data_IF_087958813179
#
_entry.id   IF_087958813179
#
_cell.length_a   1.000
_cell.length_b   1.000
_cell.length_c   1.000
_cell.angle_alpha   90.00
_cell.angle_beta   90.00
_cell.angle_gamma   90.00
#
_symmetry.space_group_name_H-M   'P 1'
#
loop_
_entity.id
_entity.type
_entity.pdbx_description
1 polymer ?
#
# COMPACT_ATOMS: atom_id res chain seq x y z
N UNK A 1 44.21 -21.78 -5.60
CA UNK A 1 43.24 -21.56 -6.35
C UNK A 1 43.70 -20.44 -6.54
N UNK A 2 43.07 -20.56 -8.13
CA UNK A 2 43.28 -20.15 -9.38
C UNK A 2 42.66 -18.38 -8.82
N UNK A 3 42.98 -17.26 -9.32
CA UNK A 3 42.69 -15.75 -9.61
C UNK A 3 41.27 -16.32 -10.28
N UNK A 4 41.37 -16.96 -11.24
CA UNK A 4 39.73 -16.87 -11.96
C UNK A 4 38.73 -17.70 -11.63
N UNK A 5 39.11 -18.77 -10.54
CA UNK A 5 38.47 -19.23 -9.69
C UNK A 5 37.83 -18.97 -8.73
N UNK A 6 38.69 -18.05 -8.02
CA UNK A 6 38.25 -16.84 -7.04
C UNK A 6 36.69 -15.85 -7.64
N UNK A 7 37.57 -15.40 -8.88
CA UNK A 7 36.58 -13.91 -9.67
C UNK A 7 35.22 -15.39 -9.99
N UNK A 8 35.30 -16.13 -9.91
CA UNK A 8 33.40 -16.95 -10.47
C UNK A 8 32.74 -17.16 -9.43
N UNK A 9 33.14 -17.22 -8.24
CA UNK A 9 32.60 -17.53 -7.01
C UNK A 9 32.51 -16.62 -6.64
N UNK A 10 33.02 -15.13 -6.43
CA UNK A 10 32.21 -14.08 -5.89
C UNK A 10 31.17 -13.27 -6.98
N UNK A 11 31.21 -13.70 -8.13
CA UNK A 11 30.27 -13.38 -9.38
C UNK A 11 28.77 -14.29 -9.30
N UNK A 12 28.96 -15.23 -8.94
CA UNK A 12 27.97 -15.98 -8.58
C UNK A 12 27.10 -16.09 -7.17
N UNK A 13 28.30 -15.37 -6.14
CA UNK A 13 27.10 -15.05 -4.97
C UNK A 13 27.21 -13.56 -5.11
N UNK A 14 27.39 -12.93 -5.72
CA UNK A 14 26.78 -11.45 -5.81
C UNK A 14 25.28 -11.51 -7.05
N UNK A 15 25.40 -12.47 -7.61
CA UNK A 15 24.49 -12.60 -8.25
C UNK A 15 23.06 -13.40 -7.50
N UNK A 16 24.11 -14.37 -7.04
CA UNK A 16 23.16 -15.22 -5.69
C UNK A 16 22.03 -13.89 -5.43
N UNK A 17 22.95 -13.20 -4.53
CA UNK A 17 22.30 -12.43 -3.41
C UNK A 17 21.96 -11.04 -3.71
N UNK A 18 22.18 -10.47 -5.29
CA UNK A 18 20.77 -10.07 -5.93
C UNK A 18 19.62 -10.74 -5.88
N UNK A 19 19.51 -11.88 -6.77
CA UNK A 19 18.03 -12.69 -7.19
C UNK A 19 17.67 -12.97 -5.31
N UNK A 20 17.73 -13.12 -4.39
CA UNK A 20 17.49 -12.75 -3.16
C UNK A 20 16.52 -11.56 -2.66
N UNK A 21 17.19 -10.12 -2.86
CA UNK A 21 17.06 -9.28 -2.64
C UNK A 21 16.00 -8.66 -3.48
N UNK A 22 15.61 -9.13 -4.38
CA UNK A 22 14.60 -8.58 -5.74
C UNK A 22 12.64 -8.48 -4.78
N UNK A 23 12.47 -7.19 -4.00
CA UNK A 23 11.19 -6.94 -3.77
C UNK A 23 10.38 -7.64 -4.53
N UNK A 24 9.39 -8.00 -4.28
CA UNK A 24 8.27 -8.63 -5.05
C UNK A 24 7.16 -7.64 -5.35
N UNK A 25 7.24 -7.20 -5.90
CA UNK A 25 6.34 -5.18 -6.63
C UNK A 25 5.20 -5.64 -5.78
N UNK A 26 4.80 -4.65 -5.36
CA UNK A 26 3.48 -4.53 -4.66
C UNK A 26 2.05 -4.94 -5.50
N UNK A 27 1.54 -5.64 -4.99
CA UNK A 27 0.27 -6.09 -5.55
C UNK A 27 -0.92 -4.93 -6.00
N UNK A 28 -0.82 -4.17 -5.12
CA UNK A 28 -1.79 -2.73 -5.24
C UNK A 28 -1.69 -1.71 -6.01
N UNK A 29 -2.39 -1.09 -6.77
CA UNK A 29 -2.06 -0.15 -7.68
C UNK A 29 -2.71 0.93 -6.61
N UNK A 30 -1.54 2.08 -7.15
CA UNK A 30 -1.69 2.89 -6.13
C UNK A 30 -1.62 3.49 -4.63
N UNK A 31 -0.75 2.43 -3.88
CA UNK A 31 -0.94 1.87 -2.35
C UNK A 31 -0.39 3.34 -1.53
N UNK A 32 0.20 4.16 -2.06
CA UNK A 32 0.27 5.46 -1.58
C UNK A 32 -0.62 6.68 -1.70
N UNK A 33 -1.89 6.48 -2.43
CA UNK A 33 -2.88 7.35 -2.64
C UNK A 33 -2.14 8.68 -3.64
N UNK A 34 -1.64 8.55 -4.41
CA UNK A 34 -0.77 10.04 -4.54
C UNK A 34 -1.48 10.24 -6.30
N UNK A 35 -2.22 9.10 -7.20
CA UNK A 35 -2.89 9.53 -8.05
C UNK A 35 -4.46 9.67 -7.60
N UNK A 36 -5.05 10.47 -8.38
CA UNK A 36 -6.69 11.29 -8.31
C UNK A 36 -6.30 12.02 -10.09
N UNK A 37 -6.50 11.49 -10.85
CA UNK A 37 -6.27 11.72 -12.14
C UNK A 37 -7.57 12.43 -13.14
N UNK A 38 -8.48 12.52 -12.63
CA UNK A 38 -9.88 12.71 -12.69
C UNK A 38 -10.34 13.44 -11.85
N UNK A 39 -9.95 13.93 -10.42
CA UNK A 39 -10.46 14.49 -9.23
C UNK A 39 -11.40 14.82 -8.74
N UNK A 40 -11.89 13.35 -8.51
CA UNK A 40 -12.95 13.04 -7.76
C UNK A 40 -12.71 12.77 -6.19
N UNK A 41 -11.22 12.90 -6.01
CA UNK A 41 -11.25 12.72 -4.47
C UNK A 41 -11.01 10.95 -3.78
N UNK A 42 -11.32 10.53 -4.90
CA UNK A 42 -10.56 9.37 -4.99
C UNK A 42 -9.46 8.70 -5.31
N UNK A 43 -8.75 8.11 -4.39
CA UNK A 43 -7.48 7.67 -5.40
C UNK A 43 -7.86 6.68 -6.56
N UNK A 44 -6.67 6.97 -7.35
CA UNK A 44 -6.69 6.10 -8.47
C UNK A 44 -6.96 4.69 -8.48
N UNK A 45 -7.47 3.68 -8.99
CA UNK A 45 -7.62 2.14 -9.12
C UNK A 45 -8.30 2.15 -7.70
N UNK A 46 -8.72 2.59 -6.58
CA UNK A 46 -9.35 2.28 -5.65
C UNK A 46 -11.01 2.38 -5.85
N UNK A 47 -11.58 1.59 -5.30
CA UNK A 47 -12.98 1.89 -4.65
C UNK A 47 -13.37 2.18 -3.37
N UNK A 48 -14.56 3.01 -3.64
CA UNK A 48 -15.09 3.21 -2.27
C UNK A 48 -16.65 2.99 -1.82
N UNK A 49 -16.60 2.68 -0.47
CA UNK A 49 -17.91 2.31 -0.12
C UNK A 49 -18.32 3.05 0.89
N UNK A 50 -19.91 4.03 1.47
CA UNK A 50 -20.10 4.66 2.76
C UNK A 50 -21.23 3.94 3.20
N UNK A 51 -21.79 4.40 3.99
CA UNK A 51 -22.76 4.80 5.41
C UNK A 51 -22.97 5.23 6.43
N UNK A 52 -23.96 5.94 6.00
CA UNK A 52 -24.43 7.03 6.71
C UNK A 52 -24.10 8.51 6.76
N UNK A 53 -23.12 8.85 7.67
CA UNK A 53 -22.32 9.99 7.16
C UNK A 53 -21.19 9.77 7.13
N UNK A 54 -20.34 8.38 6.70
CA UNK A 54 -19.32 8.28 6.47
C UNK A 54 -18.40 8.52 5.33
N UNK A 55 -17.37 9.34 5.47
CA UNK A 55 -16.76 9.92 4.21
C UNK A 55 -15.36 9.28 4.21
N UNK A 56 -14.67 9.93 3.43
CA UNK A 56 -13.20 9.97 2.70
C UNK A 56 -12.84 11.15 2.06
N UNK A 57 -11.41 11.46 2.45
CA UNK A 57 -11.06 12.56 2.19
C UNK A 57 -8.99 11.70 1.44
N UNK A 58 -8.65 12.77 0.38
CA UNK A 58 -7.08 12.86 0.51
C UNK A 58 -6.58 14.00 1.59
N UNK A 59 -5.60 13.72 2.41
CA UNK A 59 -5.06 14.26 3.32
C UNK A 59 -3.65 14.98 3.24
N UNK A 60 -3.55 15.85 3.14
CA UNK A 60 -2.24 16.38 2.44
C UNK A 60 -1.15 16.84 3.82
N UNK A 61 -2.25 17.14 5.50
CA UNK A 61 -1.55 17.22 6.05
C UNK A 61 -1.17 16.42 6.85
N UNK A 62 -1.70 15.44 7.44
CA UNK A 62 -1.26 14.13 7.52
C UNK A 62 -1.03 13.14 6.99
N UNK A 63 -0.04 12.69 6.75
CA UNK A 63 0.60 11.72 5.91
C UNK A 63 1.73 10.76 6.20
N UNK A 64 1.72 9.61 6.10
CA UNK A 64 3.12 8.81 6.13
C UNK A 64 4.18 9.23 5.69
N UNK A 65 3.66 9.08 4.26
CA UNK A 65 4.88 9.54 3.15
C UNK A 65 4.25 10.17 2.21
N UNK A 66 4.82 10.24 1.04
CA UNK A 66 4.34 11.50 -0.56
C UNK A 66 4.22 12.51 0.25
N UNK A 67 3.27 12.72 -1.42
CA UNK A 67 2.25 14.31 -0.70
C UNK A 67 0.74 14.04 -0.16
N UNK A 68 0.95 12.78 0.25
CA UNK A 68 -1.15 12.67 0.46
C UNK A 68 -1.52 11.37 1.53
N UNK A 69 -2.15 11.03 2.40
CA UNK A 69 -2.50 9.95 2.67
C UNK A 69 -4.42 10.00 2.83
N UNK A 70 -4.55 8.65 2.44
CA UNK A 70 -6.04 8.34 2.58
C UNK A 70 -6.42 8.72 4.25
N UNK A 71 -7.72 9.50 4.47
CA UNK A 71 -8.34 9.58 5.55
C UNK A 71 -9.37 8.87 5.29
N UNK A 72 -10.02 8.63 6.51
CA UNK A 72 -11.79 8.05 6.67
C UNK A 72 -12.27 8.03 7.93
N UNK A 73 -13.62 8.59 7.67
CA UNK A 73 -14.07 9.35 8.61
C UNK A 73 -15.99 8.56 9.12
N UNK A 74 -16.25 8.36 10.10
CA UNK A 74 -17.59 8.39 10.59
C UNK A 74 -17.33 9.04 11.66
N UNK A 75 -18.78 9.85 12.05
CA UNK A 75 -19.17 10.84 13.44
C UNK A 75 -20.33 9.89 14.39
N UNK A 76 -20.48 8.77 13.85
CA UNK A 76 -21.20 7.98 14.66
C UNK A 76 -21.09 6.33 15.00
N UNK A 77 -20.72 6.39 15.78
CA UNK A 77 -20.12 4.66 16.19
C UNK A 77 -21.41 3.43 16.08
N UNK A 78 -20.90 2.21 15.15
CA UNK A 78 -21.76 1.71 14.99
C UNK A 78 -22.87 1.76 13.60
N UNK A 79 -22.80 3.29 13.85
CA UNK A 79 -23.60 3.63 12.28
C UNK A 79 -23.13 4.03 11.03
N UNK A 80 -22.31 5.16 11.20
CA UNK A 80 -21.14 5.07 10.01
C UNK A 80 -20.22 3.89 9.50
N UNK A 81 -19.79 4.06 8.56
CA UNK A 81 -19.00 3.73 8.13
C UNK A 81 -18.44 3.83 6.29
N UNK A 82 -16.67 4.14 6.40
CA UNK A 82 -16.18 4.58 5.05
C UNK A 82 -15.31 3.87 4.80
N UNK A 83 -15.17 2.79 3.54
CA UNK A 83 -13.65 1.94 3.57
C UNK A 83 -13.48 2.57 1.81
N UNK A 84 -12.33 1.48 1.54
CA UNK A 84 -11.37 1.85 0.39
C UNK A 84 -10.83 0.62 0.25
N UNK A 85 -11.00 -0.30 -1.12
CA UNK A 85 -11.01 -1.61 -1.40
C UNK A 85 -10.43 -1.61 -3.12
N UNK A 86 -9.66 -2.37 -3.03
CA UNK A 86 -9.24 -2.65 -4.36
C UNK A 86 -9.21 -4.48 -4.75
N UNK A 87 -9.72 -5.32 -5.47
CA UNK A 87 -9.50 -6.40 -5.72
C UNK A 87 -7.99 -6.65 -6.26
N UNK A 88 -7.37 -7.62 -5.78
CA UNK A 88 -5.85 -7.90 -5.73
C UNK A 88 -6.03 -9.76 -6.21
N UNK A 89 -5.51 -9.97 -7.31
CA UNK A 89 -5.67 -11.03 -7.82
C UNK A 89 -4.50 -11.78 -7.30
N UNK A 90 -5.03 -13.08 -6.90
CA UNK A 90 -4.28 -14.02 -5.55
C UNK A 90 -4.39 -15.43 -6.72
N UNK A 91 -2.80 -15.96 -6.27
CA UNK A 91 -2.66 -17.24 -6.36
C UNK A 91 -2.90 -18.13 -5.00
N UNK A 92 -4.45 -19.22 -5.47
CA UNK A 92 -3.84 -20.35 -4.13
C UNK A 92 -2.75 -20.43 -3.74
N UNK A 93 -2.63 -20.76 -2.51
CA UNK A 93 -1.36 -21.82 -2.03
C UNK A 93 -0.66 -20.80 -2.40
N UNK A 94 0.06 -19.52 -2.61
CA UNK A 94 1.09 -18.45 -2.25
C UNK A 94 0.55 -17.84 -1.15
N UNK A 95 2.12 -17.58 -0.34
CA UNK A 95 1.80 -16.65 0.57
C UNK A 95 2.17 -15.30 0.17
N UNK A 96 1.34 -14.58 0.96
CA UNK A 96 1.96 -12.94 0.30
C UNK A 96 1.65 -12.16 1.93
N UNK A 97 2.37 -10.96 2.08
CA UNK A 97 2.35 -10.04 3.25
C UNK A 97 1.31 -8.82 3.01
N UNK A 98 0.63 -8.62 3.81
CA UNK A 98 -0.04 -7.37 3.92
C UNK A 98 0.75 -6.33 5.38
N UNK A 99 0.74 -5.82 4.63
CA UNK A 99 1.13 -4.20 5.58
C UNK A 99 0.70 -3.03 5.47
N UNK A 100 0.14 -2.15 6.47
CA UNK A 100 -0.49 -1.18 6.66
C UNK A 100 0.15 -0.24 7.33
N UNK A 101 0.08 1.12 6.97
CA UNK A 101 0.47 2.49 7.61
C UNK A 101 -0.79 3.06 8.38
N UNK A 102 -1.12 3.14 9.58
CA UNK A 102 -2.35 3.93 9.65
C UNK A 102 -2.24 4.22 11.19
N UNK A 103 -2.99 5.45 10.88
CA UNK A 103 -3.00 6.38 11.89
C UNK A 103 -4.54 6.08 12.59
N UNK A 104 -5.15 6.48 14.05
CA UNK A 104 -6.30 6.72 14.36
C UNK A 104 -6.45 8.16 14.95
N UNK A 105 -7.06 8.56 14.50
CA UNK A 105 -7.71 10.14 15.11
C UNK A 105 -8.89 10.01 16.42
N UNK A 106 -8.67 11.29 17.17
CA UNK A 106 -9.87 10.77 18.25
C UNK A 106 -10.88 10.81 18.20
N UNK A 107 -12.03 9.74 18.46
CA UNK A 107 -13.26 9.89 18.02
C UNK A 107 -14.12 10.58 18.72
N UNK A 108 -14.55 11.93 18.08
CA UNK A 108 -15.19 12.90 18.39
C UNK A 108 -16.69 12.67 18.46
N UNK A 109 -17.29 12.11 19.93
CA UNK A 109 -18.82 11.44 19.62
C UNK A 109 -19.66 12.51 20.00
#
# INVERSE_FOLDING_TARGET
MSRAILGLVIAALLACALCLAQEQPNLLVNPGFELDEDGDGCPDAWEHGRVGEGAYALDRAEKFEGEQSLRLEGTKAGVDRSDMDQIVPVTGGRRYRLSVAYRVGDYEA
#
